data_IF_467867533523
#
_entry.id   IF_467867533523
#
_cell.length_a   1.000
_cell.length_b   1.000
_cell.length_c   1.000
_cell.angle_alpha   90.00
_cell.angle_beta   90.00
_cell.angle_gamma   90.00
#
_symmetry.space_group_name_H-M   'P 1'
#
loop_
_entity.id
_entity.type
_entity.pdbx_description
1 polymer ?
#
# COMPACT_ATOMS: atom_id res chain seq x y z
N UNK A 1 -18.51 -3.34 -12.72
CA UNK A 1 -16.82 -3.74 -13.17
C UNK A 1 -16.30 -3.71 -11.82
N UNK A 2 -16.03 -2.85 -10.86
CA UNK A 2 -15.90 -3.21 -9.35
C UNK A 2 -16.60 -4.18 -8.30
N UNK A 3 -18.11 -4.22 -8.60
CA UNK A 3 -18.87 -5.35 -8.08
C UNK A 3 -18.39 -6.87 -8.88
N UNK A 4 -18.24 -6.68 -9.60
CA UNK A 4 -17.64 -8.05 -10.68
C UNK A 4 -15.90 -8.28 -10.30
N UNK A 5 -15.08 -7.26 -9.60
CA UNK A 5 -14.42 -7.82 -9.19
C UNK A 5 -14.12 -8.09 -8.08
N UNK A 6 -15.36 -8.21 -7.01
CA UNK A 6 -15.56 -8.53 -5.83
C UNK A 6 -15.85 -10.18 -5.61
N UNK A 7 -16.18 -10.49 -6.54
CA UNK A 7 -16.22 -11.94 -6.88
C UNK A 7 -14.68 -12.97 -7.55
N UNK A 8 -13.39 -12.22 -7.70
CA UNK A 8 -12.34 -12.66 -7.71
C UNK A 8 -11.57 -13.31 -6.88
N UNK A 9 -11.75 -12.87 -5.61
CA UNK A 9 -11.17 -13.29 -4.18
C UNK A 9 -11.32 -14.90 -3.68
N UNK A 10 -11.61 -15.83 -4.77
CA UNK A 10 -11.62 -17.49 -4.86
C UNK A 10 -10.73 -17.70 -5.36
N UNK A 11 -9.58 -17.08 -5.85
CA UNK A 11 -7.97 -17.72 -5.97
C UNK A 11 -7.83 -18.13 -7.61
N UNK A 12 -8.85 -17.83 -8.66
CA UNK A 12 -9.06 -18.00 -10.14
C UNK A 12 -8.97 -17.09 -10.86
N UNK A 13 -8.09 -16.76 -11.67
CA UNK A 13 -7.49 -15.55 -12.35
C UNK A 13 -8.89 -16.02 -13.77
N UNK A 14 -9.79 -15.80 -13.49
CA UNK A 14 -10.99 -15.82 -14.77
C UNK A 14 -10.09 -14.85 -15.55
N UNK A 15 -10.27 -14.70 -16.98
CA UNK A 15 -10.40 -14.25 -17.94
C UNK A 15 -11.94 -14.00 -18.79
N UNK A 16 -12.07 -12.63 -18.89
CA UNK A 16 -13.19 -11.75 -18.87
C UNK A 16 -13.20 -11.63 -20.62
N UNK A 17 -13.94 -11.45 -21.67
CA UNK A 17 -14.11 -11.11 -22.76
C UNK A 17 -14.73 -9.74 -22.93
N UNK A 18 -13.89 -9.26 -23.70
CA UNK A 18 -14.04 -7.57 -23.92
C UNK A 18 -15.29 -7.41 -24.88
N UNK A 19 -15.76 -8.29 -25.71
CA UNK A 19 -16.88 -7.92 -26.61
C UNK A 19 -18.83 -7.84 -25.41
N UNK A 20 -18.38 -8.58 -24.68
CA UNK A 20 -19.46 -8.19 -23.23
C UNK A 20 -19.53 -6.90 -23.12
N UNK A 21 -18.69 -5.61 -22.80
CA UNK A 21 -18.62 -4.77 -22.77
C UNK A 21 -19.08 -3.37 -23.17
N UNK A 22 -19.40 -2.43 -22.53
CA UNK A 22 -19.76 -1.00 -23.67
C UNK A 22 -18.30 -0.37 -23.69
N UNK A 23 -19.03 0.65 -25.02
CA UNK A 23 -18.13 0.88 -25.62
C UNK A 23 -17.11 2.25 -24.32
N UNK A 24 -17.45 2.58 -24.04
CA UNK A 24 -16.89 3.06 -22.49
C UNK A 24 -16.23 2.11 -21.67
N UNK A 25 -16.85 1.28 -21.32
CA UNK A 25 -15.77 0.28 -20.75
C UNK A 25 -14.69 0.03 -21.17
N UNK A 26 -14.65 -0.46 -22.27
CA UNK A 26 -13.80 -0.76 -23.17
C UNK A 26 -12.54 0.01 -23.58
N UNK A 27 -12.70 1.81 -23.10
CA UNK A 27 -11.99 2.64 -22.92
C UNK A 27 -11.05 2.21 -21.64
N UNK A 28 -11.83 2.45 -20.64
CA UNK A 28 -11.81 2.17 -19.11
C UNK A 28 -10.29 1.21 -18.84
N UNK A 29 -11.15 0.24 -19.42
CA UNK A 29 -10.09 -1.49 -19.40
C UNK A 29 -8.92 -0.85 -20.01
N UNK A 30 -8.66 0.22 -21.07
CA UNK A 30 -7.36 0.37 -21.87
C UNK A 30 -6.40 1.07 -20.69
N UNK A 31 -7.12 2.48 -19.98
CA UNK A 31 -6.43 3.30 -19.03
C UNK A 31 -6.15 1.82 -17.86
N UNK A 32 -6.95 1.02 -17.40
CA UNK A 32 -6.32 -0.18 -16.68
C UNK A 32 -5.37 -1.20 -16.47
N UNK A 33 -5.39 -1.29 -17.96
CA UNK A 33 -3.65 -1.99 -18.55
C UNK A 33 -2.79 -0.79 -18.53
N UNK A 34 -2.68 0.33 -18.85
CA UNK A 34 -1.81 1.29 -18.54
C UNK A 34 -1.12 1.40 -17.24
N UNK A 35 -2.45 1.34 -16.47
CA UNK A 35 -1.85 1.33 -14.93
C UNK A 35 -1.54 0.06 -14.31
N UNK A 36 -1.35 -1.30 -15.38
CA UNK A 36 -1.05 -2.38 -14.51
C UNK A 36 -2.34 -3.14 -13.82
N UNK A 37 -3.30 -2.96 -13.61
CA UNK A 37 -4.46 -3.26 -13.01
C UNK A 37 -4.85 -4.57 -13.68
N UNK A 38 -4.93 -4.54 -15.33
CA UNK A 38 -5.50 -5.28 -16.07
C UNK A 38 -3.99 -6.14 -17.19
N UNK A 39 -4.68 -7.11 -17.76
CA UNK A 39 -3.60 -7.99 -18.34
C UNK A 39 -4.50 -8.04 -19.56
N UNK A 40 -4.01 -7.41 -20.90
CA UNK A 40 -5.16 -8.03 -22.03
C UNK A 40 -4.43 -8.86 -22.67
N UNK A 41 -4.77 -9.98 -23.23
CA UNK A 41 -5.09 -10.96 -24.08
C UNK A 41 -5.60 -10.72 -25.45
N UNK A 42 -4.64 -11.02 -26.31
CA UNK A 42 -5.37 -10.47 -28.13
C UNK A 42 -5.75 -12.22 -28.63
N UNK A 43 -6.73 -12.75 -28.51
CA UNK A 43 -6.61 -13.92 -29.40
C UNK A 43 -7.49 -13.50 -30.74
N UNK A 44 -7.27 -14.75 -31.58
CA UNK A 44 -7.51 -14.74 -33.34
C UNK A 44 -8.61 -14.25 -33.59
N UNK A 45 -10.04 -14.24 -32.58
CA UNK A 45 -10.85 -13.54 -32.58
C UNK A 45 -12.00 -13.31 -31.48
N UNK A 46 -11.29 -13.24 -30.72
CA UNK A 46 -11.81 -12.59 -29.59
C UNK A 46 -10.45 -11.91 -28.15
N UNK A 47 -11.47 -10.87 -27.48
CA UNK A 47 -10.39 -10.04 -27.14
C UNK A 47 -10.51 -9.95 -25.43
N UNK A 48 -9.82 -10.57 -24.06
CA UNK A 48 -9.65 -11.10 -23.35
C UNK A 48 -9.32 -10.10 -22.29
N UNK A 49 -9.64 -9.75 -20.99
CA UNK A 49 -8.99 -9.26 -20.16
C UNK A 49 -9.12 -10.27 -18.57
N UNK A 50 -7.60 -9.95 -18.15
CA UNK A 50 -7.47 -10.86 -16.94
C UNK A 50 -7.26 -9.96 -16.21
N UNK A 51 -7.76 -9.55 -14.67
CA UNK A 51 -7.16 -8.34 -13.79
C UNK A 51 -6.02 -9.40 -12.96
N UNK A 52 -4.88 -8.16 -12.85
CA UNK A 52 -4.00 -8.61 -12.31
C UNK A 52 -4.10 -8.44 -10.60
N UNK A 53 -2.88 -9.45 -9.83
CA UNK A 53 -2.88 -9.20 -8.52
C UNK A 53 -3.11 -7.91 -7.80
N UNK A 54 -2.80 -6.82 -8.36
CA UNK A 54 -2.91 -5.59 -8.38
C UNK A 54 -4.30 -4.67 -8.16
N UNK A 55 -4.91 -4.80 -9.02
CA UNK A 55 -6.40 -5.05 -8.98
C UNK A 55 -7.16 -5.71 -8.18
N UNK A 56 -7.04 -7.23 -7.60
CA UNK A 56 -7.17 -7.72 -6.44
C UNK A 56 -7.26 -7.43 -5.45
N UNK A 57 -5.95 -7.09 -5.06
CA UNK A 57 -5.44 -6.60 -4.08
C UNK A 57 -6.00 -5.18 -3.53
N UNK A 58 -6.19 -4.17 -4.41
CA UNK A 58 -7.16 -2.81 -4.52
C UNK A 58 -8.28 -2.87 -3.84
N UNK A 59 -9.12 -3.80 -4.67
CA UNK A 59 -10.38 -4.47 -4.46
C UNK A 59 -10.48 -4.80 -3.16
N UNK A 60 -9.71 -5.27 -2.63
CA UNK A 60 -9.25 -6.58 -1.35
C UNK A 60 -9.14 -5.28 -0.06
N UNK A 61 -8.16 -4.29 -0.06
CA UNK A 61 -8.21 -3.39 0.78
C UNK A 61 -9.28 -2.17 0.86
N UNK A 62 -9.95 -1.94 -0.23
CA UNK A 62 -10.81 -1.38 0.05
C UNK A 62 -12.19 -1.68 0.73
N UNK A 63 -12.22 -3.01 0.90
CA UNK A 63 -13.39 -3.69 1.81
C UNK A 63 -12.92 -4.65 3.17
N UNK A 64 -11.55 -4.65 3.23
CA UNK A 64 -10.73 -4.99 4.52
C UNK A 64 -9.95 -3.85 5.28
N UNK A 65 -10.37 -2.52 5.63
CA UNK A 65 -9.76 -1.77 6.09
C UNK A 65 -8.91 -2.38 7.44
N UNK A 66 -9.09 -3.81 7.82
CA UNK A 66 -8.98 -4.19 9.05
C UNK A 66 -7.68 -5.41 8.84
N UNK A 67 -7.47 -5.79 7.26
CA UNK A 67 -5.73 -6.67 7.43
C UNK A 67 -4.93 -5.92 8.26
N UNK A 68 -4.08 -6.36 8.70
CA UNK A 68 -3.36 -5.51 10.11
C UNK A 68 -2.29 -5.35 9.57
N UNK A 69 -2.22 -4.31 8.49
CA UNK A 69 -0.75 -3.87 7.83
C UNK A 69 0.15 -3.81 8.53
N UNK A 70 1.46 -4.27 9.13
CA UNK A 70 2.51 -4.29 9.68
C UNK A 70 2.71 -3.13 9.24
N UNK A 71 3.21 -1.99 9.64
CA UNK A 71 3.77 -0.55 9.69
C UNK A 71 5.06 -0.64 9.43
N UNK A 72 5.46 -0.54 8.45
CA UNK A 72 6.70 -0.03 8.13
C UNK A 72 7.65 1.07 8.34
N UNK A 73 8.94 1.63 8.73
CA UNK A 73 9.76 2.54 8.84
C UNK A 73 10.31 2.58 7.64
N UNK A 74 10.47 3.87 7.25
CA UNK A 74 11.79 4.36 6.13
C UNK A 74 12.34 4.88 6.39
N UNK A 75 13.83 5.50 6.52
CA UNK A 75 14.65 6.67 6.84
C UNK A 75 15.47 7.06 6.06
N UNK A 76 15.66 8.39 5.69
CA UNK A 76 16.36 8.88 4.78
C UNK A 76 17.68 9.12 5.44
N UNK A 77 18.34 9.90 4.45
CA UNK A 77 20.07 10.03 4.12
C UNK A 77 20.21 11.54 4.58
N UNK A 78 18.91 11.69 5.34
CA UNK A 78 19.06 13.14 6.22
C UNK A 78 18.90 13.28 7.46
N UNK A 79 18.14 11.91 8.13
CA UNK A 79 18.27 11.43 9.08
C UNK A 79 16.52 11.70 9.75
N UNK A 80 15.67 11.96 8.55
CA UNK A 80 14.35 11.98 8.67
C UNK A 80 13.76 10.14 8.36
N UNK A 81 12.79 9.99 9.73
CA UNK A 81 12.27 8.75 9.40
C UNK A 81 10.25 9.18 9.45
N UNK A 82 10.15 7.96 8.37
CA UNK A 82 9.03 7.98 7.96
C UNK A 82 8.37 6.97 8.04
N UNK A 83 7.24 6.42 9.74
CA UNK A 83 6.81 5.50 9.91
C UNK A 83 5.01 5.13 9.62
N UNK A 84 4.48 4.62 8.52
CA UNK A 84 3.64 4.15 8.15
C UNK A 84 2.79 3.69 9.49
N UNK A 85 2.24 4.07 10.30
CA UNK A 85 1.50 3.47 11.52
C UNK A 85 0.38 3.93 12.09
N UNK A 86 -0.72 3.93 12.29
CA UNK A 86 -1.67 4.17 13.25
C UNK A 86 -1.88 4.04 14.05
N UNK A 87 -1.09 3.14 14.92
CA UNK A 87 -0.98 2.69 16.21
C UNK A 87 -0.08 4.07 17.10
N UNK A 88 -0.56 4.20 18.10
CA UNK A 88 -0.06 5.39 18.80
C UNK A 88 1.00 4.73 20.14
N UNK A 89 1.23 3.23 20.11
CA UNK A 89 2.68 2.65 20.58
C UNK A 89 3.86 2.80 19.74
N UNK A 90 3.24 3.02 18.72
CA UNK A 90 4.34 2.78 17.83
C UNK A 90 5.04 4.34 17.50
N UNK A 91 4.44 5.39 17.67
CA UNK A 91 4.57 7.15 18.03
C UNK A 91 5.53 7.24 19.37
N UNK A 92 4.37 6.46 20.22
CA UNK A 92 6.16 6.56 21.52
C UNK A 92 6.90 5.88 21.41
N UNK A 93 7.14 4.21 21.09
CA UNK A 93 8.42 3.75 20.54
C UNK A 93 9.22 4.89 19.45
N UNK A 94 8.98 5.51 18.57
CA UNK A 94 10.04 6.27 18.27
C UNK A 94 10.54 7.67 18.75
N UNK A 95 9.65 8.16 20.01
CA UNK A 95 9.74 8.79 21.06
C UNK A 95 10.91 8.68 21.30
N UNK A 96 11.07 7.67 22.13
CA UNK A 96 12.12 6.89 22.79
C UNK A 96 13.27 7.30 22.10
N UNK A 97 13.77 7.98 20.53
CA UNK A 97 15.07 7.65 20.44
C UNK A 97 15.05 9.26 19.56
N UNK A 98 13.97 9.85 18.72
CA UNK A 98 13.54 10.32 17.82
C UNK A 98 13.02 11.81 18.44
N UNK A 99 12.96 12.83 17.59
CA UNK A 99 12.08 13.81 17.78
C UNK A 99 11.25 13.83 17.14
N UNK A 100 9.80 13.76 17.07
CA UNK A 100 8.42 13.49 16.35
C UNK A 100 8.31 14.90 16.19
N UNK A 101 8.31 15.13 14.84
CA UNK A 101 7.99 16.73 14.36
C UNK A 101 6.19 16.81 14.19
N UNK A 102 5.68 15.68 13.47
CA UNK A 102 4.35 16.07 13.37
C UNK A 102 3.88 14.62 13.17
N UNK A 103 2.44 14.33 13.33
CA UNK A 103 1.79 12.70 13.14
C UNK A 103 0.36 13.09 12.09
N UNK A 104 0.43 12.58 11.26
CA UNK A 104 -0.67 12.58 10.26
C UNK A 104 -1.74 11.10 10.59
N UNK A 105 -2.75 10.58 10.45
CA UNK A 105 -4.02 9.71 10.35
C UNK A 105 -2.78 8.34 10.26
N UNK A 106 -2.00 8.03 9.34
CA UNK A 106 -1.30 6.96 8.68
C UNK A 106 -0.33 6.77 8.51
N UNK A 107 1.00 8.34 8.82
CA UNK A 107 2.24 8.40 9.03
C UNK A 107 2.32 9.28 10.01
N UNK A 108 3.65 8.45 10.78
CA UNK A 108 4.35 9.46 11.50
C UNK A 108 5.90 9.85 11.34
N UNK A 109 6.04 11.48 11.42
CA UNK A 109 7.47 12.07 10.83
C UNK A 109 8.38 12.55 11.96
N UNK A 110 9.25 12.45 12.09
CA UNK A 110 10.30 12.13 12.87
C UNK A 110 11.43 12.79 11.84
N UNK A 111 12.62 13.12 13.36
CA UNK A 111 14.12 13.24 12.81
C UNK A 111 14.93 12.84 14.03
N UNK A 112 15.85 12.10 13.51
CA UNK A 112 16.40 11.40 14.42
C UNK A 112 17.96 12.59 14.66
N UNK A 113 18.07 13.13 15.91
CA UNK A 113 18.68 14.45 16.36
C UNK A 113 19.67 13.60 16.90
N UNK A 114 20.99 14.51 17.10
CA UNK A 114 22.24 14.27 18.40
C UNK A 114 21.77 14.24 19.58
N UNK A 115 20.38 15.24 20.19
CA UNK A 115 20.45 15.15 21.16
C UNK A 115 19.33 13.98 21.74
N UNK A 116 18.29 13.44 20.63
CA UNK A 116 17.90 13.08 20.47
C UNK A 116 17.92 11.48 21.04
N UNK A 117 19.54 11.26 20.35
CA UNK A 117 20.27 9.91 20.63
C UNK A 117 20.80 9.70 21.72
N UNK A 118 21.49 11.11 22.25
CA UNK A 118 21.73 11.02 23.88
C UNK A 118 20.92 10.48 25.40
N UNK A 119 19.46 11.36 24.78
CA UNK A 119 18.75 11.19 25.93
C UNK A 119 18.43 9.45 25.75
N UNK A 120 18.70 9.23 24.15
CA UNK A 120 17.97 7.77 24.13
C UNK A 120 19.07 6.79 24.84
N UNK A 121 20.59 6.76 24.54
CA UNK A 121 21.69 6.25 25.44
C UNK A 121 21.42 6.68 27.06
N UNK A 122 21.18 7.63 27.70
CA UNK A 122 21.14 7.88 28.58
C UNK A 122 20.28 6.84 29.55
N UNK A 123 18.64 6.86 28.71
CA UNK A 123 17.68 5.87 29.11
C UNK A 123 18.17 4.52 29.20
N UNK A 124 19.34 4.10 28.29
CA UNK A 124 19.82 2.52 28.42
C UNK A 124 19.53 1.74 27.04
N UNK A 125 19.01 2.73 25.81
CA UNK A 125 18.63 2.28 24.37
C UNK A 125 20.05 2.67 23.65
N UNK A 126 20.51 1.15 23.51
CA UNK A 126 22.02 1.02 22.72
C UNK A 126 21.68 1.13 21.23
N UNK A 127 22.74 1.67 20.65
CA UNK A 127 22.60 1.50 19.03
C UNK A 127 22.21 0.62 18.21
N UNK A 128 22.33 -0.79 19.18
CA UNK A 128 22.54 -1.99 18.58
C UNK A 128 20.98 -2.85 18.80
N UNK A 129 20.19 -2.36 19.53
CA UNK A 129 19.10 -2.41 19.52
C UNK A 129 17.49 -2.29 18.10
#
# INVERSE_FOLDING_TARGET
ILRSLKFLCQGILEAYNLNTLSEIQRSMIKDFADLGLVKLQQGRKESWFIPTKLATNLSMSLTDSSARKEGFVVVETNFRMYAYSTSKLHCEILRLFSKIEYQLPNLIVGAITKESLYNAFENGITAEQ
#
